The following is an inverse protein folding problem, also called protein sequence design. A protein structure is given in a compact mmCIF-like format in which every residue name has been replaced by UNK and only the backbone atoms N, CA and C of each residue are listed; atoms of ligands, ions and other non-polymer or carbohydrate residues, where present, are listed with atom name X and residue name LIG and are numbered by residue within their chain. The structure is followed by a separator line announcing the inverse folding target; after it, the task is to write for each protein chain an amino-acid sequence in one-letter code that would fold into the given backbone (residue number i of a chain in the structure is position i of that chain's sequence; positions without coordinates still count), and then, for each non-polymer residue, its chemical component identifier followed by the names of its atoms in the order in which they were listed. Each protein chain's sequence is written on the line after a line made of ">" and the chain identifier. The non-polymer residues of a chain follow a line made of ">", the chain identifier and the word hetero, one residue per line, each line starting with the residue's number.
data_IF_559324965423
#
_entry.id   IF_559324965423
#
_cell.length_a   1.000
_cell.length_b   1.000
_cell.length_c   1.000
_cell.angle_alpha   90.00
_cell.angle_beta   90.00
_cell.angle_gamma   90.00
#
_symmetry.space_group_name_H-M   'P 1'
#
loop_
_entity.id
_entity.type
_entity.pdbx_description
1 polymer ?
#
# COMPACT_ATOMS: atom_id res chain seq x y z
N UNK A 1 -19.14 21.68 15.64
CA UNK A 1 -18.23 20.46 14.52
C UNK A 1 -16.87 20.97 15.04
N UNK A 2 -16.07 19.64 16.00
CA UNK A 2 -14.75 20.90 16.05
C UNK A 2 -13.83 19.84 14.84
N UNK A 3 -13.21 20.28 14.28
CA UNK A 3 -11.86 20.20 13.21
C UNK A 3 -10.94 20.02 13.92
N UNK A 4 -10.68 18.57 14.59
CA UNK A 4 -9.34 18.72 15.21
C UNK A 4 -8.27 17.81 13.84
N UNK A 5 -7.30 19.26 14.16
CA UNK A 5 -5.94 19.24 13.68
C UNK A 5 -5.13 18.55 13.33
N UNK A 6 -4.44 18.23 12.35
CA UNK A 6 -4.24 16.85 12.27
C UNK A 6 -2.74 17.24 12.44
N UNK A 7 -1.86 16.99 13.36
CA UNK A 7 -0.75 17.74 13.93
C UNK A 7 0.35 16.16 12.56
N UNK A 8 0.85 17.43 11.82
CA UNK A 8 2.06 16.92 11.10
C UNK A 8 2.89 16.26 12.32
N UNK A 9 2.69 14.52 12.25
CA UNK A 9 4.01 13.72 13.05
C UNK A 9 5.78 14.62 12.26
N UNK A 10 6.26 14.84 13.04
CA UNK A 10 7.62 15.43 12.70
C UNK A 10 8.34 13.99 13.22
N UNK A 11 8.27 13.26 12.28
CA UNK A 11 9.38 12.30 11.68
C UNK A 11 10.35 12.53 11.35
N UNK A 12 11.16 13.73 12.56
CA UNK A 12 12.77 14.03 12.05
C UNK A 12 13.06 14.28 13.25
N UNK A 13 12.79 14.11 14.89
CA UNK A 13 13.67 14.02 15.55
C UNK A 13 15.24 13.43 15.36
N UNK A 14 16.39 13.71 14.66
CA UNK A 14 17.73 13.43 14.36
C UNK A 14 18.27 13.43 15.45
N UNK A 15 17.91 11.93 15.75
CA UNK A 15 18.91 11.49 17.17
C UNK A 15 20.26 12.03 17.14
N UNK A 16 20.78 12.72 17.72
CA UNK A 16 22.15 13.34 17.49
C UNK A 16 22.84 12.49 17.92
N UNK A 17 23.52 11.10 17.28
CA UNK A 17 24.65 10.04 17.66
C UNK A 17 25.76 10.96 18.81
N UNK A 18 26.59 9.82 19.43
CA UNK A 18 27.34 9.98 20.36
C UNK A 18 28.64 11.05 19.86
N UNK A 19 29.04 12.25 20.05
CA UNK A 19 30.06 12.75 19.65
C UNK A 19 31.40 11.88 19.37
N UNK A 20 32.21 11.85 18.45
CA UNK A 20 32.87 10.65 17.91
C UNK A 20 33.85 11.54 18.91
N UNK A 21 34.90 11.12 19.79
CA UNK A 21 35.86 11.29 20.47
C UNK A 21 37.43 11.62 19.68
N UNK A 22 37.55 12.55 19.14
CA UNK A 22 38.65 12.88 18.18
C UNK A 22 39.66 11.95 19.34
N UNK A 23 40.05 10.89 19.01
CA UNK A 23 41.22 10.08 19.44
C UNK A 23 42.65 9.97 18.67
N UNK A 24 43.90 10.61 18.82
CA UNK A 24 44.62 10.42 18.83
C UNK A 24 45.65 10.16 17.62
N UNK A 25 45.95 11.03 16.60
CA UNK A 25 46.81 10.97 15.66
C UNK A 25 48.57 10.37 16.33
N UNK A 26 48.44 8.97 16.86
CA UNK A 26 49.47 8.44 17.23
C UNK A 26 50.06 6.72 16.26
N UNK A 27 50.68 6.80 15.47
CA UNK A 27 50.89 5.41 15.27
C UNK A 27 50.22 4.39 14.14
N UNK A 28 50.22 5.54 12.83
CA UNK A 28 50.06 4.36 11.38
C UNK A 28 50.84 4.10 10.98
N UNK A 29 51.49 2.74 11.40
CA UNK A 29 52.71 2.11 10.20
C UNK A 29 52.64 1.91 9.24
N UNK A 30 53.55 2.64 8.97
CA UNK A 30 53.99 2.56 7.16
C UNK A 30 54.13 1.22 6.09
N UNK A 31 52.48 1.28 5.65
CA UNK A 31 52.83 -0.26 5.01
C UNK A 31 51.20 -0.85 4.57
N UNK A 32 50.42 -0.33 5.62
CA UNK A 32 49.03 -1.49 5.46
C UNK A 32 47.91 -0.17 4.90
N UNK A 33 48.40 0.37 3.63
CA UNK A 33 47.55 1.28 2.64
C UNK A 33 46.31 0.12 2.19
N UNK A 34 46.77 -0.75 1.48
CA UNK A 34 45.60 -1.37 0.71
C UNK A 34 44.55 -2.38 0.92
N UNK A 35 44.72 -2.73 2.55
CA UNK A 35 43.73 -3.62 3.04
C UNK A 35 42.75 -2.64 3.61
N UNK A 36 42.84 -1.15 4.17
CA UNK A 36 42.09 -0.23 4.41
C UNK A 36 41.58 0.51 3.31
N UNK A 37 41.81 0.96 2.11
CA UNK A 37 41.52 1.05 0.74
C UNK A 37 40.31 0.06 0.49
N UNK A 38 40.93 -1.39 0.44
CA UNK A 38 39.75 -2.64 0.12
C UNK A 38 38.51 -2.55 0.58
N UNK A 39 39.04 -2.53 2.35
CA UNK A 39 37.43 -1.86 3.23
C UNK A 39 36.81 -0.95 3.36
N UNK A 40 37.39 0.39 3.11
CA UNK A 40 36.27 1.37 2.87
C UNK A 40 35.57 1.58 1.32
N UNK A 41 36.02 0.79 0.12
CA UNK A 41 35.17 0.33 -0.91
C UNK A 41 34.51 -0.58 -0.61
N UNK A 42 34.15 -1.37 -0.18
CA UNK A 42 32.94 -2.38 0.86
C UNK A 42 32.50 -1.37 1.48
N UNK A 43 32.88 -1.32 2.67
CA UNK A 43 31.91 -0.29 3.04
C UNK A 43 31.24 0.55 2.40
N UNK A 44 31.55 1.76 1.85
CA UNK A 44 30.69 2.23 0.59
C UNK A 44 29.96 1.39 -0.23
N UNK A 45 30.42 0.37 -0.92
CA UNK A 45 29.33 -0.21 -1.75
C UNK A 45 28.08 -0.65 -0.57
N UNK A 46 28.43 -1.19 0.39
CA UNK A 46 27.32 -1.69 1.77
C UNK A 46 26.17 -0.78 1.80
N UNK A 47 27.21 0.63 1.86
CA UNK A 47 25.87 1.42 1.70
C UNK A 47 25.13 2.08 0.82
N UNK A 48 26.15 1.76 0.02
CA UNK A 48 25.45 2.09 -1.66
C UNK A 48 23.74 1.11 -2.21
N UNK A 49 24.22 0.00 -1.37
CA UNK A 49 23.25 -1.50 -1.63
C UNK A 49 22.37 -0.99 -0.30
N UNK A 50 22.84 -0.43 0.59
CA UNK A 50 21.71 -0.57 1.29
C UNK A 50 20.56 0.56 1.50
N UNK A 51 20.99 1.61 1.00
CA UNK A 51 20.42 2.63 -0.07
C UNK A 51 19.70 2.38 -1.11
N UNK A 52 19.88 1.18 -2.46
CA UNK A 52 19.38 1.39 -3.17
C UNK A 52 18.19 0.51 -2.70
N UNK A 53 17.92 -1.03 -1.63
CA UNK A 53 17.67 -1.77 -1.04
C UNK A 53 16.42 -0.96 -0.77
N UNK A 54 16.44 0.28 0.17
CA UNK A 54 15.55 1.06 0.89
C UNK A 54 14.21 1.62 -0.17
N UNK A 55 15.38 2.42 -1.26
CA UNK A 55 14.37 2.70 -2.22
C UNK A 55 13.46 1.67 -3.17
N UNK A 56 13.92 0.44 -3.31
CA UNK A 56 13.65 -0.53 -3.97
C UNK A 56 12.43 -1.17 -3.20
N UNK A 57 12.43 -1.28 -1.67
CA UNK A 57 11.31 -1.86 -0.72
C UNK A 57 10.78 -0.26 -0.56
N UNK A 58 10.68 0.73 -0.29
CA UNK A 58 9.30 2.12 -0.64
C UNK A 58 8.69 1.66 -1.88
N UNK A 59 9.45 1.41 -2.84
CA UNK A 59 8.56 1.29 -4.14
C UNK A 59 7.78 -0.01 -3.89
N UNK A 60 8.23 -1.15 -3.80
CA UNK A 60 7.38 -2.26 -3.87
C UNK A 60 6.39 -1.60 -2.67
N UNK A 61 6.15 -1.43 -1.75
CA UNK A 61 5.25 -0.92 -0.21
C UNK A 61 4.02 0.25 -0.82
N UNK A 62 4.77 1.14 -1.79
CA UNK A 62 3.54 1.41 -2.32
C UNK A 62 2.80 1.15 -3.52
N UNK A 63 3.24 0.27 -4.48
CA UNK A 63 2.73 -0.37 -4.94
C UNK A 63 1.82 -1.16 -4.98
N UNK A 64 2.37 -1.22 -3.59
CA UNK A 64 1.26 -2.78 -3.13
C UNK A 64 0.01 -1.97 -2.44
N UNK A 65 0.33 -1.11 -2.17
CA UNK A 65 -0.50 0.23 -1.11
C UNK A 65 -1.86 0.65 -2.52
N UNK A 66 -0.87 0.88 -3.53
CA UNK A 66 -1.97 1.65 -5.02
C UNK A 66 -2.31 0.23 -5.15
N UNK A 67 -2.19 -0.74 -5.62
CA UNK A 67 -2.93 -2.37 -5.84
C UNK A 67 -4.10 -2.32 -4.93
N UNK A 68 -3.93 -1.81 -3.34
CA UNK A 68 -5.17 -2.47 -2.53
C UNK A 68 -6.06 -1.47 -2.77
N UNK A 69 -5.84 -0.26 -3.12
CA UNK A 69 -6.93 1.05 -2.75
C UNK A 69 -7.63 0.78 -4.57
N UNK A 70 -6.73 0.80 -5.68
CA UNK A 70 -7.61 0.47 -6.84
C UNK A 70 -8.48 -0.54 -6.86
N UNK A 71 -8.02 -1.47 -6.35
CA UNK A 71 -8.91 -3.09 -6.47
C UNK A 71 -10.17 -2.64 -5.45
N UNK A 72 -10.23 -1.95 -4.07
CA UNK A 72 -10.72 -1.56 -3.41
C UNK A 72 -12.03 -0.18 -3.94
N UNK A 73 -11.20 0.43 -4.63
CA UNK A 73 -12.44 1.29 -5.39
C UNK A 73 -12.49 1.04 -6.45
N UNK A 74 -12.29 -0.03 -7.19
CA UNK A 74 -13.36 -0.75 -8.19
C UNK A 74 -14.11 -1.88 -7.49
N UNK A 75 -14.20 -2.68 -6.82
CA UNK A 75 -15.24 -3.19 -5.70
C UNK A 75 -16.26 -2.15 -5.39
N UNK A 76 -16.16 -0.83 -4.73
CA UNK A 76 -17.12 -0.09 -4.42
C UNK A 76 -18.10 0.43 -5.65
N UNK A 77 -17.36 0.83 -6.81
CA UNK A 77 -17.68 1.33 -7.86
C UNK A 77 -18.63 0.32 -8.36
N UNK A 78 -18.21 -0.86 -8.69
CA UNK A 78 -19.47 -2.49 -8.82
C UNK A 78 -20.51 -2.30 -8.16
N UNK A 79 -20.16 -2.18 -6.75
CA UNK A 79 -21.16 -2.47 -5.74
C UNK A 79 -21.98 -1.13 -6.18
N UNK A 80 -22.04 -0.16 -6.26
CA UNK A 80 -22.82 1.60 -6.31
C UNK A 80 -23.09 1.41 -7.75
N UNK A 81 -22.66 1.05 -8.95
CA UNK A 81 -23.81 0.26 -10.19
C UNK A 81 -24.65 -0.42 -9.64
N UNK A 82 -24.12 -1.58 -9.08
CA UNK A 82 -25.43 -2.49 -8.51
C UNK A 82 -26.82 -1.92 -7.78
N UNK A 83 -26.31 -1.33 -6.89
CA UNK A 83 -27.16 -0.62 -6.24
C UNK A 83 -28.21 0.63 -6.91
N UNK A 84 -27.51 1.24 -7.78
CA UNK A 84 -28.16 1.86 -8.49
C UNK A 84 -29.00 1.34 -9.88
N UNK A 85 -28.82 0.28 -10.16
CA UNK A 85 -29.54 -0.92 -11.06
C UNK A 85 -31.15 -1.19 -10.27
N UNK A 86 -30.80 -1.40 -8.83
CA UNK A 86 -31.53 -1.74 -7.71
C UNK A 86 -32.73 -0.63 -7.96
N UNK A 87 -32.09 0.27 -7.57
CA UNK A 87 -32.91 1.65 -7.27
C UNK A 87 -33.85 1.98 -8.40
N UNK A 88 -33.32 1.84 -9.66
CA UNK A 88 -34.84 2.41 -10.78
C UNK A 88 -34.93 0.73 -10.96
N UNK A 89 -34.83 -0.23 -11.01
CA UNK A 89 -35.87 -1.37 -10.73
C UNK A 89 -36.81 -1.38 -9.91
N UNK A 90 -36.76 -0.76 -8.82
CA UNK A 90 -37.82 -0.46 -7.63
C UNK A 90 -38.69 0.52 -8.21
N UNK A 91 -38.24 2.07 -8.64
CA UNK A 91 -38.60 2.72 -9.34
C UNK A 91 -39.48 2.05 -10.72
N UNK A 92 -39.36 1.55 -11.17
CA UNK A 92 -39.86 1.48 -12.33
C UNK A 92 -40.91 0.51 -12.18
N UNK A 93 -41.44 -0.47 -11.01
CA UNK A 93 -42.10 -1.24 -10.16
C UNK A 93 -42.97 -0.66 -9.86
N UNK A 94 -42.54 0.67 -8.76
CA UNK A 94 -43.48 1.65 -8.00
C UNK A 94 -44.37 2.23 -8.90
N UNK A 95 -43.99 2.67 -10.45
CA UNK A 95 -44.90 2.72 -11.85
C UNK A 95 -45.56 1.95 -12.31
N UNK A 96 -45.58 0.86 -11.97
CA UNK A 96 -46.25 -0.08 -12.76
C UNK A 96 -45.47 -0.75 -13.78
N UNK A 97 -44.04 -0.26 -14.31
CA UNK A 97 -43.36 -0.63 -15.56
C UNK A 97 -42.95 -2.12 -14.73
N UNK A 98 -43.09 -2.72 -15.89
CA UNK A 98 -42.34 -4.24 -15.51
C UNK A 98 -40.72 -3.57 -16.94
N UNK A 99 -39.62 -3.65 -15.76
CA UNK A 99 -38.44 -3.53 -15.96
C UNK A 99 -37.77 -5.00 -16.47
N UNK A 100 -37.08 -4.14 -18.11
CA UNK A 100 -36.48 -5.09 -19.05
C UNK A 100 -35.64 -6.33 -18.86
N UNK A 101 -35.20 -5.75 -17.58
CA UNK A 101 -33.48 -6.79 -16.97
C UNK A 101 -34.08 -7.49 -15.91
N UNK A 102 -35.52 -7.98 -15.53
CA UNK A 102 -36.05 -8.56 -14.64
C UNK A 102 -35.39 -10.09 -14.43
N UNK A 103 -35.97 -10.56 -15.90
CA UNK A 103 -35.31 -12.35 -16.31
C UNK A 103 -33.82 -12.26 -15.56
N UNK A 104 -32.80 -11.33 -16.26
CA UNK A 104 -31.33 -11.25 -16.01
C UNK A 104 -31.24 -11.16 -14.28
N UNK A 105 -32.01 -10.70 -13.36
CA UNK A 105 -31.84 -10.43 -11.99
C UNK A 105 -32.60 -12.10 -11.30
N UNK A 106 -33.08 -12.38 -11.71
CA UNK A 106 -33.73 -13.82 -11.79
C UNK A 106 -32.86 -15.10 -11.79
N UNK A 107 -32.66 -14.72 -12.80
CA UNK A 107 -31.42 -15.84 -12.94
C UNK A 107 -29.76 -15.83 -12.58
N UNK A 108 -29.95 -14.42 -11.50
CA UNK A 108 -28.23 -14.14 -11.55
C UNK A 108 -28.68 -14.49 -9.57
N UNK A 109 -30.06 -14.45 -9.03
CA UNK A 109 -30.67 -14.68 -7.73
C UNK A 109 -30.46 -16.37 -7.66
N UNK A 110 -31.18 -17.11 -8.07
CA UNK A 110 -31.21 -18.55 -8.45
C UNK A 110 -29.62 -19.28 -7.93
N UNK A 111 -28.81 -19.31 -8.95
CA UNK A 111 -27.58 -19.55 -8.82
C UNK A 111 -26.50 -19.04 -7.44
N UNK A 112 -27.17 -17.97 -7.16
CA UNK A 112 -26.53 -17.66 -5.16
C UNK A 112 -27.03 -18.60 -4.40
N UNK A 113 -28.84 -19.02 -4.64
CA UNK A 113 -29.06 -19.86 -3.76
C UNK A 113 -28.98 -21.16 -3.93
N UNK A 114 -29.09 -21.70 -5.22
CA UNK A 114 -28.45 -23.06 -5.58
C UNK A 114 -26.79 -23.40 -4.68
N UNK A 115 -26.17 -22.61 -4.73
CA UNK A 115 -25.06 -22.39 -4.10
C UNK A 115 -24.92 -22.77 -2.80
N UNK A 116 -25.77 -22.40 -1.94
CA UNK A 116 -26.42 -22.28 -0.15
C UNK A 116 -26.97 -23.35 -0.24
N UNK A 117 -27.75 -23.88 -0.99
CA UNK A 117 -28.34 -25.35 -0.63
C UNK A 117 -27.50 -26.64 -0.44
N UNK A 118 -26.46 -26.36 -1.05
CA UNK A 118 -25.37 -27.52 -1.52
C UNK A 118 -24.21 -27.48 -0.03
N UNK A 119 -24.16 -26.50 0.43
CA UNK A 119 -22.91 -25.99 1.74
C UNK A 119 -23.34 -26.22 2.82
N UNK A 120 -24.50 -26.83 3.30
CA UNK A 120 -25.84 -27.20 4.11
C UNK A 120 -25.47 -28.83 4.01
#
# INVERSE_FOLDING_TARGET
>A
MDFQEMTVIEENAAVEGPQRRESGKRGRKPGRKSADKIDMKAKLERSRQSARECRARKKLRYQYLEELVADREKAVFALRKELERYVQIARDIDEGKIPENIHALLEGSTSHLELKQHSM
#
